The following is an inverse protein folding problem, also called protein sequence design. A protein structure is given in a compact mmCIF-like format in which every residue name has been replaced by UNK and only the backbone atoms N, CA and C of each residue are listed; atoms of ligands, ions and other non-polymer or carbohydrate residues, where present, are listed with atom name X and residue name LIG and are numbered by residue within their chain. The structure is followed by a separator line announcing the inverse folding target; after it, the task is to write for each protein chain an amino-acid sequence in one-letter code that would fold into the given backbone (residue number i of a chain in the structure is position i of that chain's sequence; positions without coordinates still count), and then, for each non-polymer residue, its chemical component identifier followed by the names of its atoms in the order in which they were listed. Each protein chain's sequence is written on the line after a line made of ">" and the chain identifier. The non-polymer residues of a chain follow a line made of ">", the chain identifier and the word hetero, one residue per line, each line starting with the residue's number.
data_IF_856808013626
#
_entry.id   IF_856808013626
#
_cell.length_a   1.000
_cell.length_b   1.000
_cell.length_c   1.000
_cell.angle_alpha   90.00
_cell.angle_beta   90.00
_cell.angle_gamma   90.00
#
_symmetry.space_group_name_H-M   'P 1'
#
loop_
_entity.id
_entity.type
_entity.pdbx_description
1 polymer ?
#
# COMPACT_ATOMS: atom_id res chain seq x y z
N UNK A 1 -27.37 -12.72 61.01
CA UNK A 1 -25.99 -13.72 60.75
C UNK A 1 -26.15 -13.56 59.30
N UNK A 2 -25.74 -12.64 58.07
CA UNK A 2 -26.04 -12.86 56.68
C UNK A 2 -24.67 -13.34 56.11
N UNK A 3 -24.75 -14.29 55.39
CA UNK A 3 -23.79 -15.34 55.42
C UNK A 3 -22.70 -14.33 53.89
N UNK A 4 -21.57 -13.93 54.41
CA UNK A 4 -20.82 -13.37 53.04
C UNK A 4 -20.20 -14.41 52.35
N UNK A 5 -21.18 -14.19 50.96
CA UNK A 5 -20.91 -15.01 49.45
C UNK A 5 -19.44 -14.73 49.16
N UNK A 6 -18.91 -15.60 49.51
CA UNK A 6 -17.17 -15.20 48.61
C UNK A 6 -17.74 -15.32 46.82
N UNK A 7 -17.37 -14.38 46.45
CA UNK A 7 -17.34 -14.08 44.95
C UNK A 7 -15.98 -15.14 44.37
N UNK A 8 -15.73 -16.07 44.65
CA UNK A 8 -14.56 -16.68 44.05
C UNK A 8 -14.25 -16.32 42.06
N UNK A 9 -13.51 -15.14 41.95
CA UNK A 9 -12.77 -14.89 41.35
C UNK A 9 -12.70 -16.02 39.92
N UNK A 10 -13.22 -16.53 39.08
CA UNK A 10 -13.11 -17.46 38.19
C UNK A 10 -11.73 -17.15 37.30
N UNK A 11 -10.34 -17.39 37.94
CA UNK A 11 -9.38 -17.32 36.89
C UNK A 11 -9.90 -18.10 35.46
N UNK A 12 -10.10 -17.48 34.46
CA UNK A 12 -10.18 -17.82 33.11
C UNK A 12 -8.70 -18.50 32.41
N UNK A 13 -8.61 -19.96 32.70
CA UNK A 13 -7.60 -20.76 32.33
C UNK A 13 -7.54 -20.11 30.81
N UNK A 14 -6.48 -19.06 30.71
CA UNK A 14 -5.94 -18.26 29.07
C UNK A 14 -5.49 -19.94 27.96
N UNK A 15 -6.54 -20.86 27.53
CA UNK A 15 -5.32 -21.64 26.52
C UNK A 15 -5.60 -21.01 25.14
N UNK A 16 -6.17 -19.99 25.04
CA UNK A 16 -5.95 -18.75 24.03
C UNK A 16 -4.70 -18.09 24.18
N UNK A 17 -3.99 -18.34 23.03
CA UNK A 17 -2.40 -16.77 22.80
C UNK A 17 -3.36 -15.84 22.49
N UNK A 18 -3.45 -14.75 23.14
CA UNK A 18 -3.94 -13.46 22.83
C UNK A 18 -3.06 -12.96 22.37
N UNK A 19 -3.06 -12.13 21.21
CA UNK A 19 -1.50 -11.51 20.92
C UNK A 19 -1.36 -10.05 20.78
N UNK A 20 -2.43 -9.67 21.27
CA UNK A 20 -2.49 -7.93 21.47
C UNK A 20 -2.86 -7.55 22.85
N UNK A 21 -2.95 -8.33 24.09
CA UNK A 21 -3.41 -8.39 25.58
C UNK A 21 -2.20 -8.21 26.35
N UNK A 22 -2.57 -7.51 26.81
CA UNK A 22 -1.42 -7.10 28.45
C UNK A 22 -2.27 -7.03 29.56
N UNK A 23 -2.55 -8.10 30.20
CA UNK A 23 -3.13 -8.07 31.42
C UNK A 23 -2.71 -7.20 32.53
N UNK A 24 -3.58 -5.89 33.10
CA UNK A 24 -3.16 -5.53 34.09
C UNK A 24 -3.50 -5.95 35.34
N UNK A 25 -3.02 -5.36 36.51
CA UNK A 25 -3.00 -6.05 38.16
C UNK A 25 -4.68 -4.82 37.94
N UNK A 26 -5.79 -6.07 38.75
CA UNK A 26 -7.17 -5.00 38.90
C UNK A 26 -8.19 -5.57 38.02
N UNK A 27 -9.38 -4.38 37.94
CA UNK A 27 -10.58 -4.50 36.90
C UNK A 27 -9.99 -4.10 35.61
N UNK A 28 -9.10 -3.74 35.46
CA UNK A 28 -8.54 -2.83 33.93
C UNK A 28 -7.80 -4.34 33.22
N UNK A 29 -7.83 -3.71 31.72
CA UNK A 29 -6.58 -4.56 30.17
C UNK A 29 -6.34 -3.34 29.38
N UNK A 30 -5.52 -4.09 28.96
CA UNK A 30 -4.54 -3.22 28.34
C UNK A 30 -4.81 -4.16 26.76
N UNK A 31 -5.30 -3.49 25.62
CA UNK A 31 -5.40 -4.28 24.28
C UNK A 31 -4.45 -2.78 22.97
N UNK A 32 -3.36 -3.78 22.71
CA UNK A 32 -2.17 -2.92 21.46
C UNK A 32 -2.96 -2.80 20.12
N UNK A 33 -2.89 -1.88 19.86
CA UNK A 33 -2.83 -1.66 18.19
C UNK A 33 -1.39 -1.67 17.33
N UNK A 34 -0.37 -1.73 17.91
CA UNK A 34 0.88 -1.75 17.53
C UNK A 34 1.30 -2.18 16.02
N UNK A 35 1.48 -2.09 15.12
CA UNK A 35 1.78 -1.80 13.79
C UNK A 35 0.64 -1.11 12.41
N UNK A 36 0.94 -2.07 11.29
CA UNK A 36 0.20 -1.71 10.51
C UNK A 36 -1.21 -2.66 10.55
N UNK A 37 -2.33 -1.67 9.79
CA UNK A 37 -3.59 -2.63 9.81
C UNK A 37 -3.87 -3.26 8.84
N UNK A 38 -4.28 -4.42 9.14
CA UNK A 38 -5.35 -5.28 8.00
C UNK A 38 -5.33 -6.63 8.31
N UNK A 39 -5.66 -7.19 7.40
CA UNK A 39 -6.56 -9.10 7.69
C UNK A 39 -5.05 -9.52 7.94
N UNK A 40 -4.02 -9.03 7.08
CA UNK A 40 -2.85 -9.88 7.12
C UNK A 40 -1.17 -9.41 7.99
N UNK A 41 -2.14 -8.38 8.73
CA UNK A 41 -1.33 -7.53 9.64
C UNK A 41 -1.17 -7.88 10.66
N UNK A 42 -0.16 -7.10 10.94
CA UNK A 42 0.12 -7.14 12.83
C UNK A 42 -1.22 -6.27 13.91
N UNK A 43 -2.02 -5.73 13.43
CA UNK A 43 -3.11 -4.94 13.78
C UNK A 43 -4.17 -5.85 12.86
N UNK A 44 -4.98 -6.93 12.93
CA UNK A 44 -5.92 -7.75 12.23
C UNK A 44 -7.17 -7.44 13.13
N UNK A 45 -8.25 -6.96 12.31
CA UNK A 45 -9.39 -7.05 12.57
C UNK A 45 -9.96 -7.89 13.41
N UNK A 46 -9.98 -9.27 12.50
CA UNK A 46 -10.63 -10.54 13.57
C UNK A 46 -9.89 -10.81 15.01
N UNK A 47 -8.53 -10.47 14.82
CA UNK A 47 -7.76 -10.44 16.54
C UNK A 47 -8.44 -9.61 17.22
N UNK A 48 -8.21 -8.45 16.73
CA UNK A 48 -8.88 -6.70 17.79
C UNK A 48 -9.76 -7.09 18.20
N UNK A 49 -10.87 -7.33 17.30
CA UNK A 49 -12.21 -7.58 17.74
C UNK A 49 -12.90 -8.85 18.53
N UNK A 50 -11.83 -9.85 18.53
CA UNK A 50 -11.93 -10.90 19.38
C UNK A 50 -12.02 -10.65 20.31
N UNK A 51 -10.41 -10.65 20.41
CA UNK A 51 -9.75 -9.83 21.77
C UNK A 51 -10.60 -8.43 22.72
N UNK A 52 -11.14 -7.61 22.11
CA UNK A 52 -12.26 -6.78 22.69
C UNK A 52 -13.24 -7.51 23.19
N UNK A 53 -14.26 -8.18 22.36
CA UNK A 53 -15.03 -8.88 22.70
C UNK A 53 -14.81 -10.42 23.71
N UNK A 54 -13.54 -10.94 24.04
CA UNK A 54 -12.99 -11.26 25.35
C UNK A 54 -12.83 -10.19 26.40
N UNK A 55 -11.99 -9.75 26.27
CA UNK A 55 -11.80 -8.70 27.29
C UNK A 55 -13.05 -7.98 27.76
N UNK A 56 -13.82 -7.82 27.92
CA UNK A 56 -15.13 -6.85 27.94
C UNK A 56 -16.21 -7.76 28.66
N UNK A 57 -15.75 -9.16 28.44
CA UNK A 57 -16.94 -10.00 29.74
C UNK A 57 -16.12 -10.04 31.00
N UNK A 58 -14.65 -9.87 30.94
CA UNK A 58 -13.93 -9.84 32.25
C UNK A 58 -13.77 -8.44 33.05
N UNK A 59 -13.33 -7.51 32.13
CA UNK A 59 -13.04 -6.55 32.99
C UNK A 59 -13.57 -5.24 32.11
N UNK A 60 -13.97 -4.16 33.29
CA UNK A 60 -15.15 -3.22 33.05
C UNK A 60 -14.18 -2.13 32.36
N UNK A 61 -13.12 -1.11 32.73
CA UNK A 61 -12.11 -0.80 32.35
C UNK A 61 -11.04 -1.69 31.13
N UNK A 62 -11.01 -0.73 29.66
CA UNK A 62 -9.75 -1.38 28.52
C UNK A 62 -9.22 0.20 28.43
N UNK A 63 -8.36 0.05 28.49
CA UNK A 63 -7.23 0.85 27.76
C UNK A 63 -6.57 0.30 26.13
N UNK A 64 -6.91 1.07 25.63
CA UNK A 64 -6.44 0.48 24.06
C UNK A 64 -4.91 1.51 23.37
N UNK A 65 -3.75 0.89 23.16
CA UNK A 65 -2.68 1.68 22.76
C UNK A 65 -2.14 1.78 21.55
N UNK A 66 -2.38 2.44 20.90
CA UNK A 66 -1.99 2.66 19.70
C UNK A 66 -0.61 3.21 19.11
N UNK A 67 0.15 2.54 18.23
CA UNK A 67 1.69 2.70 17.81
C UNK A 67 1.57 2.67 16.26
N UNK A 68 0.40 2.83 15.38
CA UNK A 68 0.21 2.40 14.15
C UNK A 68 0.54 3.26 12.97
N UNK A 69 1.05 3.29 11.71
CA UNK A 69 1.30 3.98 10.50
C UNK A 69 -0.40 4.02 9.91
N UNK A 70 -1.17 3.12 10.34
CA UNK A 70 -2.40 2.45 9.88
C UNK A 70 -2.50 1.69 8.50
N UNK A 71 -2.87 1.24 7.57
CA UNK A 71 -3.24 0.88 6.89
C UNK A 71 -4.66 0.34 5.49
N UNK A 72 -5.04 -1.38 5.70
CA UNK A 72 -6.47 -0.97 5.22
C UNK A 72 -7.06 -0.56 5.82
N UNK A 73 -8.30 0.42 4.91
CA UNK A 73 -9.39 0.89 5.17
C UNK A 73 -10.61 -0.24 5.97
N UNK A 74 -11.05 -0.89 4.95
CA UNK A 74 -11.96 -1.52 5.71
C UNK A 74 -11.51 -2.57 7.21
N UNK A 75 -10.60 -2.78 7.47
CA UNK A 75 -9.60 -3.57 8.06
C UNK A 75 -9.81 -2.25 9.56
N UNK A 76 -9.79 -1.60 9.22
CA UNK A 76 -9.85 -0.11 10.38
C UNK A 76 -11.51 0.21 10.55
N UNK A 77 -12.04 0.45 9.77
CA UNK A 77 -13.61 0.53 9.80
C UNK A 77 -14.30 -0.23 10.60
N UNK A 78 -13.71 -1.74 10.42
CA UNK A 78 -14.31 -2.99 11.42
C UNK A 78 -13.98 -2.71 13.00
N UNK A 79 -12.38 -2.18 13.24
CA UNK A 79 -11.67 -1.81 14.49
C UNK A 79 -12.61 -0.75 15.14
N UNK A 80 -13.02 -0.07 14.40
CA UNK A 80 -13.18 1.56 14.20
C UNK A 80 -15.05 1.04 15.23
N UNK A 81 -16.07 0.50 14.69
CA UNK A 81 -17.35 0.02 14.82
C UNK A 81 -16.94 -1.00 16.11
N UNK A 82 -15.95 -2.00 15.87
CA UNK A 82 -16.10 -2.66 17.50
C UNK A 82 -15.82 -1.81 18.48
N UNK A 83 -14.97 -1.03 18.60
CA UNK A 83 -14.46 -0.29 19.87
C UNK A 83 -15.94 0.82 20.02
N UNK A 84 -16.57 1.53 19.28
CA UNK A 84 -17.89 2.16 19.21
C UNK A 84 -18.79 1.66 19.89
N UNK A 85 -19.21 0.47 19.48
CA UNK A 85 -19.92 -0.43 20.01
C UNK A 85 -20.12 -1.17 21.03
N UNK A 86 -18.34 -1.16 21.73
CA UNK A 86 -18.22 -1.53 23.02
C UNK A 86 -19.02 -1.04 24.81
N UNK A 87 -19.43 -1.86 25.00
CA UNK A 87 -20.05 -0.74 26.36
C UNK A 87 -19.19 -0.88 27.29
N UNK A 88 -17.69 -1.61 27.25
CA UNK A 88 -16.77 -1.22 28.49
C UNK A 88 -16.53 -0.01 28.11
N UNK A 89 -16.13 0.32 29.38
CA UNK A 89 -15.65 1.76 29.63
C UNK A 89 -13.98 1.81 28.94
N UNK A 90 -14.13 2.38 27.61
CA UNK A 90 -12.50 2.42 26.95
C UNK A 90 -11.92 3.73 26.73
N UNK A 91 -10.63 3.38 27.27
CA UNK A 91 -9.77 5.04 26.75
C UNK A 91 -9.06 4.62 25.86
N UNK A 92 -8.79 5.45 25.09
CA UNK A 92 -7.66 5.35 24.10
C UNK A 92 -6.43 5.92 24.30
N UNK A 93 -5.45 5.54 24.00
CA UNK A 93 -3.75 6.34 24.15
C UNK A 93 -3.05 6.69 23.50
N UNK A 94 -2.35 7.27 22.97
CA UNK A 94 -1.77 7.39 21.12
C UNK A 94 -0.11 7.68 22.14
N UNK A 95 0.75 6.47 21.72
CA UNK A 95 1.88 6.28 22.32
C UNK A 95 2.89 6.77 21.34
N UNK A 96 3.10 6.64 20.37
CA UNK A 96 4.14 6.83 18.94
C UNK A 96 2.83 7.86 18.06
N UNK A 97 2.64 6.90 16.93
CA UNK A 97 2.02 7.49 16.11
C UNK A 97 0.13 6.78 16.15
N UNK A 98 -0.63 7.37 15.72
CA UNK A 98 -2.04 7.30 15.01
C UNK A 98 -1.92 7.68 13.44
N UNK A 99 -2.01 7.06 12.12
CA UNK A 99 -1.61 7.94 11.22
C UNK A 99 -2.80 7.02 10.18
N UNK A 100 -3.14 7.78 9.47
CA UNK A 100 -4.47 7.29 8.73
C UNK A 100 -5.36 6.46 9.19
N UNK A 101 -5.93 5.57 8.23
CA UNK A 101 -7.25 4.76 9.59
C UNK A 101 -6.84 4.27 10.72
N UNK A 102 -5.84 4.48 11.33
CA UNK A 102 -4.96 4.49 12.56
C UNK A 102 -5.57 5.82 13.19
N UNK A 103 -5.63 6.73 12.81
CA UNK A 103 -5.86 8.15 13.38
C UNK A 103 -7.72 7.66 13.70
N UNK A 104 -8.36 7.08 12.50
CA UNK A 104 -9.53 7.51 12.02
C UNK A 104 -10.30 6.26 13.79
N UNK A 105 -9.67 5.54 13.63
CA UNK A 105 -9.65 4.30 14.99
C UNK A 105 -9.66 4.91 16.09
N UNK A 106 -8.62 5.67 16.68
CA UNK A 106 -7.70 6.11 17.36
C UNK A 106 -9.61 7.74 17.90
N UNK A 107 -10.18 8.04 16.90
CA UNK A 107 -10.87 9.23 16.91
C UNK A 107 -12.54 8.72 17.29
N UNK A 108 -12.21 7.25 17.92
CA UNK A 108 -14.04 6.53 17.04
C UNK A 108 -14.90 7.13 18.78
N UNK A 109 -14.56 8.27 19.05
CA UNK A 109 -15.62 8.97 19.94
C UNK A 109 -15.36 8.38 21.31
N UNK A 110 -14.25 7.06 21.72
CA UNK A 110 -14.39 7.45 23.33
C UNK A 110 -13.21 8.62 23.49
N UNK A 111 -12.62 8.89 24.98
CA UNK A 111 -11.98 9.54 25.40
C UNK A 111 -10.17 9.15 24.77
N UNK A 112 -9.82 10.09 24.56
CA UNK A 112 -8.72 10.12 23.84
C UNK A 112 -7.41 10.45 24.19
N UNK A 113 -6.15 10.44 24.19
CA UNK A 113 -5.24 10.71 24.81
C UNK A 113 -3.70 10.31 24.18
N UNK A 114 -2.95 11.70 24.10
CA UNK A 114 -1.57 11.42 23.15
C UNK A 114 -0.42 11.89 24.29
N UNK A 115 0.73 10.93 24.33
CA UNK A 115 1.87 11.09 24.69
C UNK A 115 2.25 12.47 24.47
N UNK A 116 3.38 13.17 25.06
CA UNK A 116 3.95 14.49 24.68
C UNK A 116 4.32 14.28 23.03
N UNK A 117 5.26 12.94 22.94
CA UNK A 117 5.89 12.93 21.29
C UNK A 117 5.23 12.45 20.90
N UNK A 118 3.79 11.97 20.71
CA UNK A 118 3.01 11.48 19.72
C UNK A 118 3.02 12.68 18.52
N UNK A 119 2.63 11.85 17.21
CA UNK A 119 1.74 12.23 15.94
C UNK A 119 0.19 11.39 15.78
N UNK A 120 -0.18 12.28 15.49
CA UNK A 120 -1.71 12.09 14.63
C UNK A 120 -1.48 12.69 13.61
N UNK A 121 -2.06 11.57 12.69
CA UNK A 121 -2.30 12.16 10.88
C UNK A 121 -3.76 12.07 10.37
N UNK A 122 -4.02 13.19 9.46
CA UNK A 122 -5.05 12.49 9.14
C UNK A 122 -4.81 12.81 7.19
N UNK A 123 -5.36 12.04 6.35
CA UNK A 123 -5.07 12.35 5.05
C UNK A 123 -6.61 11.62 4.36
N UNK A 124 -6.64 12.14 3.24
CA UNK A 124 -7.57 11.66 2.46
C UNK A 124 -7.41 10.26 1.78
N UNK A 125 -7.91 9.18 1.41
CA UNK A 125 -7.96 8.00 1.39
C UNK A 125 -6.84 7.98 -0.58
N UNK A 126 -5.83 6.46 -0.16
CA UNK A 126 -5.23 6.60 -1.15
C UNK A 126 -5.26 5.52 -1.77
N UNK A 127 -5.43 4.98 -2.83
CA UNK A 127 -5.34 3.68 -3.70
C UNK A 127 -4.87 4.03 -4.85
N UNK A 128 -4.90 2.15 -4.85
CA UNK A 128 -4.75 2.14 -7.00
C UNK A 128 -5.40 1.36 -7.13
N UNK A 129 -5.55 1.53 -8.69
CA UNK A 129 -6.29 0.62 -9.70
C UNK A 129 -6.19 0.27 -11.13
N UNK A 130 -6.03 -0.55 -11.47
CA UNK A 130 -5.23 -0.72 -13.34
C UNK A 130 -6.39 -1.43 -13.78
N UNK A 131 -7.13 -0.54 -14.97
CA UNK A 131 -7.80 -0.84 -15.85
C UNK A 131 -8.63 -0.15 -16.96
N UNK A 132 -9.24 -0.38 -17.31
CA UNK A 132 -10.30 0.52 -18.42
C UNK A 132 -10.26 1.87 -17.51
N UNK A 133 -10.44 2.98 -18.58
CA UNK A 133 -11.37 3.98 -18.40
C UNK A 133 -12.47 4.10 -17.19
N UNK A 134 -13.20 3.23 -17.59
CA UNK A 134 -14.67 2.84 -16.99
C UNK A 134 -14.08 2.48 -15.32
N UNK A 135 -13.39 1.53 -15.46
CA UNK A 135 -13.07 0.59 -14.25
C UNK A 135 -12.44 2.17 -13.40
N UNK A 136 -11.16 2.49 -13.87
CA UNK A 136 -10.72 3.78 -12.52
C UNK A 136 -11.70 4.75 -12.50
N UNK A 137 -12.28 5.08 -13.26
CA UNK A 137 -13.76 6.02 -12.80
C UNK A 137 -14.62 5.02 -11.59
N UNK A 138 -14.89 4.34 -11.93
CA UNK A 138 -15.83 3.46 -10.44
C UNK A 138 -14.69 3.45 -9.56
N UNK A 139 -13.41 3.25 -9.52
CA UNK A 139 -12.58 2.83 -8.14
C UNK A 139 -12.63 4.74 -7.44
N UNK A 140 -12.19 5.24 -8.00
CA UNK A 140 -12.51 6.69 -7.86
C UNK A 140 -13.48 6.81 -7.14
N UNK A 141 -14.66 6.95 -7.74
CA UNK A 141 -15.86 7.24 -7.36
C UNK A 141 -16.21 6.43 -6.24
N UNK A 142 -15.44 4.82 -5.82
CA UNK A 142 -15.76 4.28 -4.89
C UNK A 142 -14.79 5.12 -3.34
N UNK A 143 -13.90 5.71 -3.72
CA UNK A 143 -12.79 6.47 -3.09
C UNK A 143 -13.31 7.58 -2.41
N UNK A 144 -14.08 8.51 -3.33
CA UNK A 144 -14.89 9.50 -2.74
C UNK A 144 -15.84 8.78 -1.85
N UNK A 145 -16.70 7.71 -1.67
CA UNK A 145 -17.84 6.90 -1.06
C UNK A 145 -17.08 6.96 0.50
N UNK A 146 -15.90 6.53 0.39
CA UNK A 146 -15.00 6.09 1.51
C UNK A 146 -14.53 7.25 2.17
N UNK A 147 -13.80 8.29 1.79
CA UNK A 147 -13.70 9.60 2.31
C UNK A 147 -15.02 10.18 2.99
N UNK A 148 -16.41 10.32 2.30
CA UNK A 148 -17.29 10.50 3.04
C UNK A 148 -17.72 10.11 4.04
N UNK A 149 -17.74 8.46 4.28
CA UNK A 149 -17.59 8.18 5.34
C UNK A 149 -16.61 7.90 6.45
N UNK A 150 -15.44 7.94 5.94
CA UNK A 150 -14.53 8.63 7.05
C UNK A 150 -14.61 9.81 7.42
N UNK A 151 -14.81 10.59 6.74
CA UNK A 151 -15.36 11.84 6.98
C UNK A 151 -16.40 12.55 8.26
N UNK A 152 -17.57 11.35 8.06
CA UNK A 152 -18.64 10.92 8.76
C UNK A 152 -18.09 10.83 10.14
N UNK A 153 -17.46 9.53 10.57
CA UNK A 153 -17.04 8.91 11.50
C UNK A 153 -16.24 9.38 12.31
N UNK A 154 -15.40 10.56 11.97
CA UNK A 154 -14.55 11.35 13.05
C UNK A 154 -15.32 13.04 13.18
N UNK A 155 -16.02 13.42 12.21
CA UNK A 155 -16.76 14.71 12.03
C UNK A 155 -18.08 14.70 13.84
N UNK A 156 -18.27 13.59 14.18
CA UNK A 156 -18.92 13.76 15.98
C UNK A 156 -17.82 13.92 17.19
N UNK A 157 -16.72 13.59 16.75
CA UNK A 157 -15.44 13.55 17.57
C UNK A 157 -15.01 15.08 17.37
N UNK A 158 -14.87 15.88 16.15
CA UNK A 158 -14.43 16.97 16.17
C UNK A 158 -14.85 17.86 16.44
N UNK A 159 -16.88 17.50 16.38
CA UNK A 159 -17.94 18.92 16.65
C UNK A 159 -17.90 19.45 15.46
N UNK A 160 -17.90 19.20 14.09
CA UNK A 160 -17.96 19.53 12.89
C UNK A 160 -18.85 18.53 11.56
N UNK A 161 -19.40 19.07 10.62
CA UNK A 161 -19.62 18.42 9.69
C UNK A 161 -18.78 17.94 9.02
N UNK A 162 -19.22 16.93 8.13
CA UNK A 162 -18.34 15.85 7.23
C UNK A 162 -17.55 16.37 6.52
N UNK A 163 -18.76 17.65 5.68
CA UNK A 163 -17.74 19.26 4.49
C UNK A 163 -16.62 19.59 5.38
N UNK A 164 -17.09 19.89 6.39
CA UNK A 164 -15.40 20.94 7.05
C UNK A 164 -14.54 19.68 7.51
N UNK A 165 -14.58 18.37 7.87
CA UNK A 165 -13.71 17.48 8.01
C UNK A 165 -12.90 17.29 6.66
N UNK A 166 -13.53 17.34 5.72
CA UNK A 166 -13.25 16.75 4.26
C UNK A 166 -12.53 18.16 3.92
N UNK A 167 -13.11 19.04 3.32
CA UNK A 167 -12.30 20.27 3.22
C UNK A 167 -11.19 20.77 3.81
N UNK A 168 -10.54 20.14 5.30
CA UNK A 168 -9.77 20.73 6.11
C UNK A 168 -9.02 19.68 6.45
N UNK A 169 -9.11 18.08 6.20
CA UNK A 169 -8.12 17.23 6.44
C UNK A 169 -8.04 16.01 5.20
N UNK A 170 -8.88 16.28 4.25
CA UNK A 170 -9.03 15.34 2.98
C UNK A 170 -8.71 15.97 1.33
N UNK A 171 -7.89 16.89 2.09
CA UNK A 171 -7.32 18.32 0.79
C UNK A 171 -6.36 17.30 -0.32
N UNK A 172 -5.55 16.53 0.29
CA UNK A 172 -5.04 15.76 -0.69
C UNK A 172 -3.37 16.02 0.13
N UNK A 173 -3.26 16.64 0.96
CA UNK A 173 -2.23 16.90 2.14
C UNK A 173 -2.37 16.14 3.33
N UNK A 174 -1.16 16.00 4.08
CA UNK A 174 -0.84 14.89 5.01
C UNK A 174 -1.18 16.05 6.13
N UNK A 175 -2.00 15.97 6.94
CA UNK A 175 -2.17 16.78 8.13
C UNK A 175 -1.64 16.22 9.55
N UNK A 176 -0.40 16.05 9.75
CA UNK A 176 0.60 15.90 10.87
C UNK A 176 0.53 17.07 11.99
N UNK A 177 -0.12 16.16 13.04
CA UNK A 177 -0.18 16.71 14.31
C UNK A 177 0.27 16.57 15.81
N UNK A 178 1.01 17.64 16.38
CA UNK A 178 1.28 16.87 17.76
C UNK A 178 0.52 16.88 18.87
N UNK A 179 1.13 16.73 20.09
CA UNK A 179 -0.53 16.34 21.17
C UNK A 179 -0.78 17.68 21.38
N UNK A 180 0.33 19.31 21.60
CA UNK A 180 -0.22 20.12 21.97
C UNK A 180 -0.98 21.03 20.51
N UNK A 181 -1.41 20.85 19.17
CA UNK A 181 -2.09 20.55 17.92
C UNK A 181 -3.52 20.01 18.30
N UNK A 182 -3.27 19.11 18.23
CA UNK A 182 -3.78 18.22 18.47
C UNK A 182 -5.08 18.60 19.61
N UNK A 183 -4.68 18.78 20.57
CA UNK A 183 -5.76 19.15 22.29
C UNK A 183 -6.13 20.78 21.65
N UNK A 184 -5.42 21.66 21.05
CA UNK A 184 -5.33 22.83 20.42
C UNK A 184 -7.15 22.70 19.65
N UNK A 185 -6.79 21.80 18.89
CA UNK A 185 -8.14 21.41 17.73
C UNK A 185 -9.57 20.79 18.05
N UNK A 186 -9.26 20.27 19.46
CA UNK A 186 -10.04 19.47 20.30
C UNK A 186 -10.52 18.18 19.97
N UNK A 187 -9.21 17.48 19.05
CA UNK A 187 -9.32 15.99 18.80
C UNK A 187 -9.11 15.04 19.52
N UNK A 188 -8.54 15.69 20.90
CA UNK A 188 -8.09 14.98 22.05
C UNK A 188 -8.48 15.75 23.33
N UNK A 189 -8.61 14.72 24.62
CA UNK A 189 -8.67 15.45 25.80
C UNK A 189 -7.75 15.54 26.66
N UNK A 190 -6.98 15.11 26.46
CA UNK A 190 -5.43 15.31 27.33
C UNK A 190 -4.02 14.84 26.80
N UNK A 191 -3.11 15.62 27.30
CA UNK A 191 -1.82 14.94 27.19
C UNK A 191 -1.26 14.18 28.33
N UNK A 192 -0.54 13.07 28.48
CA UNK A 192 0.59 12.41 29.05
C UNK A 192 1.83 12.41 29.15
N UNK A 193 2.51 12.88 29.71
CA UNK A 193 3.79 12.31 30.05
C UNK A 193 4.29 11.12 29.50
N UNK A 194 5.44 11.13 29.23
CA UNK A 194 6.33 9.51 29.30
C UNK A 194 7.71 10.07 30.33
N UNK A 195 7.93 9.13 31.20
CA UNK A 195 8.82 8.86 32.11
C UNK A 195 9.73 8.52 31.31
N UNK A 196 10.52 9.29 30.48
CA UNK A 196 11.85 8.23 30.17
C UNK A 196 12.42 9.15 29.43
N UNK A 197 13.69 9.21 29.88
CA UNK A 197 15.18 9.89 29.72
C UNK A 197 15.33 9.43 28.14
N UNK A 198 15.30 8.57 27.58
CA UNK A 198 15.13 8.18 26.26
C UNK A 198 14.31 8.50 25.35
N UNK A 199 13.44 9.30 25.69
CA UNK A 199 12.37 9.30 24.66
C UNK A 199 12.60 10.37 23.45
N UNK A 200 11.81 10.58 22.58
CA UNK A 200 12.25 11.06 21.07
C UNK A 200 12.14 12.69 21.40
N UNK A 201 13.16 13.27 21.32
CA UNK A 201 13.21 14.88 21.31
C UNK A 201 11.64 15.05 20.77
N UNK A 202 11.93 16.67 21.05
CA UNK A 202 10.64 17.45 19.75
C UNK A 202 10.79 17.35 18.17
N UNK A 203 11.83 17.40 17.98
CA UNK A 203 13.02 17.46 16.74
C UNK A 203 13.13 15.74 16.01
N UNK A 204 12.47 14.84 16.74
CA UNK A 204 12.64 13.78 16.18
C UNK A 204 11.91 13.15 15.30
N UNK A 205 11.85 12.63 14.37
CA UNK A 205 10.78 12.12 13.11
C UNK A 205 9.89 11.11 13.23
N UNK A 206 8.93 11.04 12.54
CA UNK A 206 8.28 10.06 12.81
C UNK A 206 8.32 8.83 12.81
N UNK A 207 8.95 8.19 12.02
CA UNK A 207 9.68 6.84 12.22
C UNK A 207 10.60 6.76 13.30
N UNK A 208 11.60 7.87 13.70
CA UNK A 208 11.71 7.50 15.02
C UNK A 208 10.96 7.48 16.45
N UNK A 209 9.84 8.30 16.16
CA UNK A 209 8.92 7.96 17.56
C UNK A 209 8.37 6.58 17.18
N UNK A 210 8.14 6.28 16.19
CA UNK A 210 7.25 4.76 16.41
C UNK A 210 7.99 3.67 16.14
N UNK A 211 9.46 3.97 16.14
CA UNK A 211 10.39 2.81 15.88
C UNK A 211 10.17 2.64 17.91
N UNK A 212 10.79 4.23 19.02
CA UNK A 212 11.06 3.93 20.05
C UNK A 212 9.92 3.28 20.74
N UNK A 213 8.61 3.24 20.50
CA UNK A 213 7.60 3.11 21.34
C UNK A 213 7.20 1.50 20.58
N UNK A 214 7.70 0.92 19.05
CA UNK A 214 7.67 -0.47 19.00
C UNK A 214 8.56 -1.56 19.89
N UNK A 215 10.09 -0.95 19.78
CA UNK A 215 10.80 -1.18 20.35
C UNK A 215 10.80 -1.25 21.84
N UNK A 216 10.04 -0.39 22.57
CA UNK A 216 9.58 -0.83 24.02
C UNK A 216 8.85 -1.93 24.45
N UNK A 217 7.84 -2.66 23.33
CA UNK A 217 7.43 -3.79 23.91
C UNK A 217 8.33 -5.19 23.51
N UNK A 218 9.00 -4.58 23.14
CA UNK A 218 10.21 -5.38 23.19
C UNK A 218 11.51 -6.11 24.13
N UNK A 219 11.51 -4.52 25.15
CA UNK A 219 12.49 -4.67 25.98
C UNK A 219 11.71 -4.45 27.82
N UNK A 220 12.23 -5.04 28.66
CA UNK A 220 11.49 -4.94 29.77
C UNK A 220 11.61 -3.20 30.38
N UNK A 221 11.02 -2.57 29.47
CA UNK A 221 10.76 -1.08 29.81
C UNK A 221 9.08 -0.54 29.98
N UNK A 222 8.27 -1.60 29.88
CA UNK A 222 6.75 -1.26 30.08
C UNK A 222 6.82 -0.90 32.00
N UNK A 223 5.86 0.17 32.27
CA UNK A 223 5.99 -0.09 33.80
C UNK A 223 4.61 -0.82 34.16
N UNK A 224 3.94 -1.27 33.44
CA UNK A 224 2.89 -2.04 33.77
C UNK A 224 3.20 -3.48 33.74
N UNK A 225 4.53 -4.22 33.63
CA UNK A 225 5.25 -5.33 34.23
C UNK A 225 6.10 -5.39 34.97
N UNK A 226 5.43 -4.68 36.49
CA UNK A 226 6.54 -5.44 37.67
C UNK A 226 5.89 -6.25 38.42
N UNK A 227 6.02 -7.03 37.51
CA UNK A 227 5.49 -8.55 38.39
C UNK A 227 6.87 -9.38 38.34
N UNK A 228 7.18 -9.35 39.60
CA UNK A 228 8.25 -10.43 40.15
C UNK A 228 7.61 -11.62 40.47
N UNK A 229 6.76 -12.22 39.04
CA UNK A 229 6.36 -13.55 39.35
C UNK A 229 6.55 -14.41 38.48
N UNK A 230 7.27 -15.81 39.24
CA UNK A 230 7.83 -16.88 38.65
C UNK A 230 6.99 -17.52 37.27
N UNK A 231 5.20 -16.67 37.31
CA UNK A 231 4.71 -17.38 35.90
C UNK A 231 5.43 -17.19 34.84
N UNK A 232 5.52 -16.00 34.53
CA UNK A 232 6.34 -15.87 32.98
C UNK A 232 7.54 -16.86 32.74
N UNK A 233 8.33 -16.88 33.90
CA UNK A 233 9.43 -17.81 33.56
C UNK A 233 8.40 -19.37 33.41
N UNK A 234 7.55 -19.86 33.79
CA UNK A 234 6.97 -21.47 33.88
C UNK A 234 5.90 -21.27 32.22
N UNK A 235 5.66 -20.22 32.21
CA UNK A 235 4.86 -19.72 30.66
C UNK A 235 6.11 -19.97 29.60
N UNK A 236 7.46 -18.92 29.70
CA UNK A 236 8.00 -19.25 29.07
C UNK A 236 8.63 -20.63 28.69
N UNK A 237 9.02 -21.71 29.59
CA UNK A 237 9.29 -22.73 29.85
C UNK A 237 8.16 -23.87 29.19
N UNK A 238 6.73 -23.52 28.95
CA UNK A 238 5.79 -24.18 28.56
C UNK A 238 6.39 -23.72 27.06
N UNK A 239 6.69 -23.08 26.51
CA UNK A 239 6.88 -22.52 24.76
C UNK A 239 7.91 -23.81 24.10
N UNK A 240 7.45 -24.36 23.20
CA UNK A 240 8.08 -25.18 22.16
C UNK A 240 9.61 -25.23 22.16
N UNK A 241 9.91 -24.14 22.27
CA UNK A 241 11.54 -23.18 21.90
C UNK A 241 12.36 -22.84 23.10
N UNK A 242 11.61 -23.02 24.23
CA UNK A 242 12.18 -22.89 25.67
C UNK A 242 11.88 -23.95 26.76
N UNK A 243 11.54 -25.38 25.96
CA UNK A 243 11.31 -26.45 26.51
C UNK A 243 12.12 -27.42 27.80
N UNK A 244 13.35 -27.10 26.84
CA UNK A 244 14.46 -28.27 27.46
C UNK A 244 15.68 -26.76 28.50
N UNK A 245 14.85 -25.44 28.75
CA UNK A 245 15.62 -24.51 29.80
C UNK A 245 15.23 -24.88 31.14
N UNK A 246 16.08 -25.61 31.93
CA UNK A 246 15.95 -25.19 33.39
C UNK A 246 16.19 -24.67 34.40
N UNK A 247 16.97 -23.22 33.85
CA UNK A 247 17.83 -23.05 34.23
C UNK A 247 17.48 -20.94 33.71
N UNK A 248 18.14 -20.09 34.52
CA UNK A 248 17.74 -18.90 33.82
C UNK A 248 18.99 -18.57 32.60
N UNK A 249 19.82 -18.94 33.39
CA UNK A 249 21.16 -18.57 32.20
C UNK A 249 20.79 -19.39 30.68
N UNK A 250 19.80 -20.67 30.84
CA UNK A 250 19.78 -21.57 29.79
C UNK A 250 18.02 -20.90 28.95
N UNK A 251 17.73 -20.09 29.35
CA UNK A 251 16.74 -19.29 29.15
C UNK A 251 17.51 -17.97 27.85
N UNK A 252 18.33 -17.39 29.04
CA UNK A 252 18.58 -16.14 28.13
C UNK A 252 19.70 -16.48 26.88
N UNK A 253 20.06 -17.28 26.89
CA UNK A 253 20.99 -18.59 25.85
C UNK A 253 20.23 -18.61 25.08
N UNK A 254 18.90 -19.45 25.35
CA UNK A 254 17.90 -19.57 24.14
C UNK A 254 17.25 -17.89 23.73
N UNK A 255 17.17 -17.06 24.74
CA UNK A 255 16.63 -15.71 24.01
C UNK A 255 18.09 -15.48 22.83
N UNK A 256 18.69 -15.21 23.28
CA UNK A 256 20.10 -14.75 22.62
C UNK A 256 20.19 -15.76 21.48
N UNK A 257 19.87 -16.51 21.08
CA UNK A 257 19.74 -17.87 19.96
C UNK A 257 18.76 -17.02 18.59
N UNK A 258 17.16 -17.22 19.65
CA UNK A 258 16.29 -16.45 18.75
C UNK A 258 16.68 -14.89 17.89
N UNK A 259 16.93 -14.08 18.72
CA UNK A 259 17.37 -12.99 18.76
C UNK A 259 18.44 -12.45 17.31
N UNK A 260 19.86 -13.61 17.72
CA UNK A 260 20.36 -13.58 16.20
C UNK A 260 20.12 -14.73 15.36
N UNK A 261 18.74 -15.44 15.67
CA UNK A 261 18.03 -16.02 14.24
C UNK A 261 16.93 -14.86 13.49
N UNK A 262 16.42 -14.18 14.29
CA UNK A 262 15.85 -13.01 13.83
C UNK A 262 16.16 -11.94 13.07
N UNK A 263 17.48 -11.52 13.67
CA UNK A 263 18.61 -10.35 12.94
C UNK A 263 19.01 -11.49 11.63
N UNK A 264 19.55 -12.76 11.17
CA UNK A 264 19.54 -13.84 10.03
C UNK A 264 18.53 -13.14 9.23
N UNK A 265 16.99 -13.37 9.74
CA UNK A 265 16.02 -13.01 9.34
C UNK A 265 15.73 -12.18 8.49
N UNK A 266 16.04 -10.53 9.36
CA UNK A 266 16.11 -9.40 8.19
C UNK A 266 17.03 -9.08 7.63
N UNK A 267 18.18 -9.93 7.80
CA UNK A 267 19.34 -9.74 6.69
C UNK A 267 18.92 -10.83 5.69
N UNK A 268 17.95 -11.88 5.59
CA UNK A 268 17.66 -12.42 4.13
C UNK A 268 16.83 -11.65 3.96
N UNK A 269 15.87 -11.23 4.57
CA UNK A 269 14.63 -10.52 4.01
C UNK A 269 15.25 -9.10 2.97
N UNK A 270 15.89 -8.36 3.16
CA UNK A 270 16.59 -7.70 3.22
C UNK A 270 17.48 -7.84 1.51
N UNK A 271 18.08 -9.27 1.77
CA UNK A 271 19.01 -9.97 0.51
C UNK A 271 17.81 -10.11 -0.69
N UNK A 272 16.91 -10.66 -0.01
CA UNK A 272 15.56 -11.19 -0.85
C UNK A 272 15.04 -9.49 -1.88
N UNK A 273 15.05 -8.91 -1.31
CA UNK A 273 14.74 -7.26 -1.69
C UNK A 273 15.96 -7.17 -2.95
N UNK A 274 17.00 -6.94 -1.88
CA UNK A 274 17.67 -6.57 -3.02
C UNK A 274 17.70 -7.60 -4.17
N UNK A 275 17.82 -8.86 -4.08
CA UNK A 275 17.71 -10.19 -5.44
C UNK A 275 16.40 -9.52 -6.02
N UNK A 276 15.50 -9.82 -5.73
CA UNK A 276 14.01 -9.06 -6.47
C UNK A 276 14.63 -8.05 -7.87
N UNK A 277 14.81 -6.89 -6.90
CA UNK A 277 15.38 -5.78 -7.75
C UNK A 277 16.32 -6.33 -9.11
N UNK A 278 17.39 -6.71 -8.56
CA UNK A 278 18.27 -7.11 -9.69
C UNK A 278 17.74 -7.66 -10.71
N UNK A 279 16.55 -8.82 -10.57
CA UNK A 279 15.65 -10.17 -11.20
C UNK A 279 15.12 -9.11 -12.11
N UNK A 280 14.47 -7.79 -11.36
CA UNK A 280 13.53 -7.11 -12.28
C UNK A 280 14.18 -6.20 -13.33
N UNK A 281 15.69 -5.71 -12.92
CA UNK A 281 16.09 -4.49 -13.57
C UNK A 281 17.02 -5.59 -14.77
N UNK A 282 17.33 -6.95 -14.04
CA UNK A 282 17.57 -7.60 -15.57
C UNK A 282 16.93 -8.19 -16.68
N UNK A 283 15.32 -8.30 -16.07
CA UNK A 283 14.72 -8.66 -17.16
C UNK A 283 13.92 -7.35 -17.86
N UNK A 284 13.84 -6.30 -17.26
CA UNK A 284 13.72 -5.11 -17.94
C UNK A 284 14.76 -5.24 -18.89
N UNK A 285 15.79 -5.39 -18.81
CA UNK A 285 17.48 -5.17 -20.08
C UNK A 285 17.45 -6.05 -20.76
N UNK A 286 16.67 -7.57 -20.79
CA UNK A 286 16.55 -8.49 -21.47
C UNK A 286 15.60 -8.03 -22.41
N UNK A 287 14.35 -7.53 -22.18
CA UNK A 287 12.91 -7.30 -22.57
C UNK A 287 13.53 -5.61 -23.44
N UNK A 288 14.43 -5.39 -23.48
CA UNK A 288 14.62 -4.47 -24.01
C UNK A 288 15.28 -4.49 -25.06
N UNK A 289 16.27 -5.62 -24.67
CA UNK A 289 17.78 -5.75 -25.59
C UNK A 289 16.68 -6.77 -27.12
N UNK A 290 15.92 -7.77 -26.68
CA UNK A 290 14.81 -7.61 -27.33
C UNK A 290 13.91 -7.41 -28.08
N UNK A 291 13.81 -6.66 -27.75
CA UNK A 291 13.02 -5.12 -28.69
C UNK A 291 13.56 -4.81 -29.50
N UNK A 292 14.90 -4.08 -29.39
CA UNK A 292 16.02 -3.49 -30.12
C UNK A 292 16.18 -4.37 -31.24
N UNK A 293 16.35 -5.99 -31.00
CA UNK A 293 16.63 -6.98 -32.12
C UNK A 293 15.64 -6.75 -32.74
N UNK A 294 14.54 -7.12 -32.08
CA UNK A 294 13.54 -7.18 -33.30
C UNK A 294 13.17 -6.44 -34.36
N UNK A 295 13.65 -4.86 -33.49
CA UNK A 295 13.08 -3.15 -34.68
C UNK A 295 14.58 -3.30 -35.18
N UNK A 296 15.27 -4.05 -35.55
CA UNK A 296 17.10 -4.28 -35.83
C UNK A 296 16.72 -5.30 -37.32
N UNK A 297 15.90 -6.18 -36.89
CA UNK A 297 15.34 -7.34 -37.85
C UNK A 297 14.03 -6.86 -38.48
N UNK A 298 13.79 -5.67 -38.21
CA UNK A 298 12.45 -4.76 -38.99
C UNK A 298 10.91 -5.62 -38.44
N UNK A 299 11.04 -6.51 -37.24
CA UNK A 299 9.67 -7.02 -37.19
C UNK A 299 8.67 -5.94 -36.37
N UNK A 300 9.00 -4.92 -35.78
CA UNK A 300 8.50 -3.93 -35.80
C UNK A 300 9.47 -2.57 -35.43
N UNK A 301 8.52 -1.39 -35.14
CA UNK A 301 8.89 0.07 -35.31
C UNK A 301 9.48 0.42 -34.19
N UNK A 302 10.50 1.58 -34.02
CA UNK A 302 10.45 2.16 -32.71
C UNK A 302 9.44 2.72 -31.72
N UNK A 303 8.36 3.37 -32.76
CA UNK A 303 6.67 3.72 -31.82
C UNK A 303 6.56 2.36 -31.43
N UNK A 304 6.52 1.16 -31.76
CA UNK A 304 6.01 -0.17 -31.59
C UNK A 304 6.44 -0.56 -29.81
N UNK A 305 7.71 -0.36 -29.53
CA UNK A 305 8.31 -0.99 -28.27
C UNK A 305 7.80 -0.34 -27.05
N UNK A 306 7.13 0.76 -26.67
CA UNK A 306 6.76 0.97 -25.50
C UNK A 306 5.45 0.00 -25.79
N UNK A 307 4.69 -0.23 -26.30
CA UNK A 307 3.47 -1.52 -26.31
C UNK A 307 3.87 -2.47 -25.97
N UNK A 308 5.06 -3.87 -27.26
CA UNK A 308 5.70 -4.20 -26.33
C UNK A 308 6.38 -4.86 -25.35
N UNK A 309 6.99 -3.59 -24.92
CA UNK A 309 7.78 -3.79 -23.76
C UNK A 309 6.43 -4.32 -22.72
N UNK A 310 5.44 -3.30 -23.12
CA UNK A 310 3.84 -3.53 -21.87
C UNK A 310 3.75 -4.74 -21.85
N UNK A 311 3.35 -5.40 -22.83
CA UNK A 311 2.85 -6.68 -23.22
C UNK A 311 4.01 -7.95 -22.60
N UNK A 312 5.60 -7.49 -22.90
CA UNK A 312 6.12 -8.75 -22.57
C UNK A 312 6.28 -8.54 -20.54
N UNK A 313 6.18 -7.37 -20.02
CA UNK A 313 5.79 -7.30 -18.74
C UNK A 313 4.65 -7.72 -17.86
N UNK A 314 3.54 -8.10 -18.82
CA UNK A 314 2.26 -8.70 -18.57
C UNK A 314 2.16 -10.21 -18.85
N UNK A 315 2.96 -10.77 -20.48
CA UNK A 315 2.49 -11.93 -20.44
C UNK A 315 3.52 -12.05 -21.60
N UNK A 316 4.94 -12.62 -20.96
CA UNK A 316 6.12 -12.85 -21.60
C UNK A 316 5.82 -13.67 -22.78
N UNK A 317 5.89 -14.66 -22.41
CA UNK A 317 5.84 -15.99 -23.26
C UNK A 317 4.81 -15.59 -24.16
N UNK A 318 3.43 -15.13 -24.48
CA UNK A 318 2.72 -14.31 -25.41
C UNK A 318 3.18 -13.40 -26.24
N UNK A 319 3.70 -12.35 -25.83
CA UNK A 319 4.42 -11.11 -26.59
C UNK A 319 5.99 -11.96 -27.47
N UNK A 320 6.51 -13.14 -26.54
CA UNK A 320 7.64 -13.68 -27.28
C UNK A 320 6.77 -14.56 -28.57
N UNK A 321 6.17 -15.08 -28.76
CA UNK A 321 5.39 -15.84 -29.68
C UNK A 321 5.13 -14.59 -30.62
N UNK A 322 4.32 -14.11 -30.58
CA UNK A 322 3.50 -13.07 -31.62
C UNK A 322 5.52 -11.98 -31.88
N UNK A 323 5.65 -11.96 -31.59
CA UNK A 323 7.56 -11.38 -31.73
C UNK A 323 8.03 -12.29 -33.28
N UNK A 324 7.63 -13.54 -32.29
CA UNK A 324 8.45 -14.86 -33.12
C UNK A 324 7.58 -14.66 -34.57
N UNK A 325 6.53 -14.70 -34.37
CA UNK A 325 5.54 -14.63 -35.36
C UNK A 325 5.45 -13.69 -36.70
N UNK A 326 6.10 -12.39 -36.06
CA UNK A 326 6.02 -11.24 -37.10
C UNK A 326 6.94 -11.55 -38.52
N UNK A 327 6.41 -11.18 -39.35
CA UNK A 327 7.49 -11.24 -40.79
C UNK A 327 8.43 -10.38 -40.34
N UNK A 328 9.95 -10.68 -41.07
CA UNK A 328 10.94 -9.38 -41.65
C UNK A 328 10.17 -8.69 -42.65
N UNK A 329 10.40 -7.76 -42.09
CA UNK A 329 10.12 -5.96 -42.82
C UNK A 329 12.01 -6.01 -43.44
N UNK A 330 11.52 -6.47 -44.73
CA UNK A 330 13.20 -6.38 -45.94
C UNK A 330 13.14 -4.90 -45.36
N UNK A 331 14.01 -4.44 -44.98
CA UNK A 331 14.42 -2.98 -44.95
C UNK A 331 14.87 -2.95 -46.70
N UNK A 332 14.07 -1.91 -47.15
CA UNK A 332 14.72 -1.06 -48.43
C UNK A 332 15.61 -1.62 -50.12
N UNK A 333 16.20 -2.65 -50.02
CA UNK A 333 16.59 -2.84 -50.91
C UNK A 333 15.52 -3.48 -52.13
N UNK A 334 14.48 -3.81 -51.87
CA UNK A 334 13.88 -3.85 -52.83
C UNK A 334 13.15 -3.27 -53.23
N UNK A 335 12.89 -1.56 -52.96
CA UNK A 335 12.72 -0.72 -53.92
C UNK A 335 13.50 -0.32 -54.28
N UNK A 336 14.48 0.18 -54.14
CA UNK A 336 15.81 0.22 -54.69
C UNK A 336 15.63 -0.79 -56.47
N UNK A 337 15.91 -1.81 -56.28
CA UNK A 337 15.89 -2.87 -57.19
C UNK A 337 14.59 -2.66 -58.14
N UNK A 338 13.17 -2.60 -57.44
CA UNK A 338 12.17 -2.46 -58.47
C UNK A 338 12.77 -1.25 -58.51
N UNK A 339 13.22 -0.43 -58.67
CA UNK A 339 13.12 1.66 -59.41
C UNK A 339 13.98 0.55 -60.49
N UNK A 340 15.50 0.01 -60.48
CA UNK A 340 16.13 -0.01 -61.43
C UNK A 340 15.15 -1.10 -62.50
N UNK A 341 14.70 -2.17 -61.57
CA UNK A 341 13.53 -3.11 -62.71
C UNK A 341 12.20 -2.49 -63.91
N UNK A 342 11.77 -1.25 -63.12
CA UNK A 342 10.89 -0.55 -63.74
C UNK A 342 10.92 0.96 -63.93
N UNK A 343 12.03 1.60 -63.68
CA UNK A 343 12.08 3.12 -64.03
C UNK A 343 12.28 2.98 -65.03
N UNK A 344 12.38 2.53 -66.13
CA UNK A 344 11.96 2.81 -67.81
C UNK A 344 10.22 3.41 -68.05
N UNK A 345 9.01 2.50 -67.41
CA UNK A 345 7.91 2.97 -67.80
C UNK A 345 7.44 3.89 -66.83
N UNK A 346 7.92 4.31 -65.80
CA UNK A 346 7.13 5.43 -64.94
C UNK A 346 7.84 6.84 -65.37
N UNK A 347 8.66 7.04 -65.78
CA UNK A 347 9.00 8.38 -66.34
C UNK A 347 8.62 8.70 -67.60
N UNK A 348 8.03 7.75 -68.83
CA UNK A 348 6.97 8.22 -69.75
C UNK A 348 6.05 8.50 -70.04
N UNK A 349 5.50 8.10 -68.99
CA UNK A 349 3.96 8.33 -68.99
C UNK A 349 3.40 10.37 -68.50
N UNK A 350 4.44 10.33 -67.16
CA UNK A 350 4.16 11.53 -66.53
C UNK A 350 5.04 13.08 -67.62
N UNK A 351 5.91 12.24 -68.46
CA UNK A 351 6.85 13.54 -69.27
C UNK A 351 5.64 13.55 -70.53
N UNK A 352 5.01 12.82 -70.98
CA UNK A 352 3.97 12.33 -72.41
C UNK A 352 2.95 13.61 -72.17
N UNK A 353 2.37 14.48 -73.27
CA UNK A 353 1.40 15.39 -73.18
C UNK A 353 0.27 14.77 -73.27
N UNK A 354 -0.46 15.51 -72.96
CA UNK A 354 -2.12 14.83 -72.88
C UNK A 354 -2.70 13.92 -73.89
N UNK A 355 -2.61 14.72 -75.21
CA UNK A 355 -2.93 13.96 -76.98
C UNK A 355 -1.94 12.92 -76.81
N UNK A 356 -0.21 12.70 -76.40
CA UNK A 356 0.44 11.42 -75.91
C UNK A 356 0.08 10.54 -75.12
N UNK A 357 -0.15 10.62 -74.59
CA UNK A 357 -0.92 9.60 -73.48
C UNK A 357 -2.10 9.11 -73.29
N UNK A 358 -3.63 10.12 -74.59
CA UNK A 358 -4.32 9.70 -75.18
C UNK A 358 -4.00 8.60 -75.99
N UNK A 359 -3.59 8.70 -77.59
CA UNK A 359 -3.00 7.88 -78.22
C UNK A 359 -2.42 6.71 -78.16
N UNK A 360 -1.89 6.60 -76.82
CA UNK A 360 -1.36 5.41 -76.65
C UNK A 360 -2.68 4.78 -75.26
N UNK A 361 -3.67 4.70 -75.13
CA UNK A 361 -4.71 4.51 -74.39
C UNK A 361 -4.06 4.45 -72.78
N UNK A 362 -3.29 5.25 -72.38
CA UNK A 362 -3.19 5.36 -71.20
C UNK A 362 -3.49 6.15 -70.31
N UNK A 363 -4.58 6.68 -70.74
CA UNK A 363 -5.77 7.97 -69.78
C UNK A 363 -5.86 7.33 -67.88
N UNK A 364 -5.97 5.88 -68.72
CA UNK A 364 -6.63 5.47 -67.51
C UNK A 364 -5.41 5.04 -66.12
N UNK A 365 -4.49 4.23 -66.77
CA UNK A 365 -2.98 4.31 -65.80
C UNK A 365 -2.83 5.68 -65.41
N UNK A 366 -3.25 6.89 -66.09
CA UNK A 366 -2.97 8.04 -65.29
C UNK A 366 -3.60 8.85 -64.48
N UNK A 367 -5.09 8.35 -64.68
CA UNK A 367 -5.87 9.03 -63.56
C UNK A 367 -5.87 8.02 -62.29
N UNK A 368 -5.88 6.60 -62.49
CA UNK A 368 -5.68 5.35 -61.06
C UNK A 368 -4.27 5.70 -60.41
N UNK A 369 -3.11 6.34 -61.06
CA UNK A 369 -1.84 6.24 -60.53
C UNK A 369 -0.94 7.50 -60.05
N UNK A 370 -1.95 8.36 -60.94
CA UNK A 370 -1.41 10.25 -60.84
C UNK A 370 -2.59 10.80 -60.90
N UNK A 371 -3.37 10.78 -60.15
CA UNK A 371 -4.60 11.58 -59.83
C UNK A 371 -4.68 13.41 -60.23
N UNK A 372 -4.00 13.82 -59.54
CA UNK A 372 -3.33 14.75 -59.59
C UNK A 372 -2.49 15.30 -61.13
N UNK A 373 -1.39 14.76 -61.44
CA UNK A 373 -0.91 15.09 -62.63
C UNK A 373 -2.27 14.63 -63.73
N UNK A 374 -3.00 13.63 -63.37
CA UNK A 374 -4.67 13.59 -64.27
C UNK A 374 -5.24 14.97 -64.69
N UNK A 375 -5.10 15.62 -63.47
CA UNK A 375 -6.38 17.12 -63.04
C UNK A 375 -5.64 17.97 -63.76
N UNK A 376 -4.25 18.05 -63.76
CA UNK A 376 -3.31 19.24 -64.43
C UNK A 376 -2.89 19.13 -65.72
N UNK A 377 -3.24 18.02 -66.13
CA UNK A 377 -2.99 17.76 -67.81
C UNK A 377 -3.86 18.29 -68.36
N UNK A 378 -5.09 17.47 -67.63
CA UNK A 378 -6.74 17.78 -68.10
C UNK A 378 -6.91 19.16 -68.38
N UNK A 379 -6.84 20.06 -67.28
CA UNK A 379 -7.06 21.52 -66.98
C UNK A 379 -6.18 22.18 -68.23
N UNK A 380 -5.07 21.46 -68.46
CA UNK A 380 -4.11 22.53 -69.61
C UNK A 380 -4.50 22.46 -71.13
N UNK A 381 -5.07 20.55 -70.82
CA UNK A 381 -5.90 20.22 -72.51
C UNK A 381 -6.92 20.86 -73.01
N UNK A 382 -8.09 21.16 -71.57
CA UNK A 382 -8.94 21.63 -72.06
C UNK A 382 -9.75 22.51 -71.28
N UNK A 383 -8.96 23.60 -70.78
CA UNK A 383 -9.48 24.84 -69.80
C UNK A 383 -8.47 25.89 -70.81
N UNK A 384 -9.09 26.57 -71.75
CA UNK A 384 -8.61 27.81 -71.90
C UNK A 384 -9.43 28.92 -71.25
#
# INVERSE_FOLDING_TARGET
>A
MPNEGHICGKRISMTKKFFNIIPSEGESACLLLYGPVGEDQKVSPAQVVTELMELQRVYRKIDIRINSVGGEVFAGIAIFNALTASKADITIYIDGIAASIAAIIALCGKPLYMSNHARLMLHRVRGGECGTADELRAAASTMERLENTLAEMIAAKCKCSAEEVSAKYFDGVDHWFTAAEAKELGLIEGIYDIDDDNAPGADATNDDIYKFFTNRLSGNGWPLINNKNMAFIDDLKARPSFKNATTEEQLMAEIARLENSAAKVSALEGKVAELTAQIAESRKAAHTALLDQAVTEGKITEAQKPAFLSLLDTDEENAKSILSSLPLRKAGKQVEQFIDQHGDKKSDILSMSWDEIDKANRLAELKSNYPEVYQQKFDEAFKK
#
